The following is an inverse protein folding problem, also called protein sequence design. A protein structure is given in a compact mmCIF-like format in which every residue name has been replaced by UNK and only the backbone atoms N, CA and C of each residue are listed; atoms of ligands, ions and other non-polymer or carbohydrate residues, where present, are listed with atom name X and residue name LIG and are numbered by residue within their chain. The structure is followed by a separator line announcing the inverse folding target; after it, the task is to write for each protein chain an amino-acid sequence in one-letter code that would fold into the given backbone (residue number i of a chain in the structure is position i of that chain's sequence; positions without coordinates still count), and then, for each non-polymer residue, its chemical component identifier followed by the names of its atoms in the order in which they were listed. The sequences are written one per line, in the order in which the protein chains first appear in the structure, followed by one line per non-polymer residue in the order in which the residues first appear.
data_IF_070984326558
#
_entry.id   IF_070984326558
#
_cell.length_a   1.000
_cell.length_b   1.000
_cell.length_c   1.000
_cell.angle_alpha   90.00
_cell.angle_beta   90.00
_cell.angle_gamma   90.00
#
_symmetry.space_group_name_H-M   'P 1'
#
loop_
_entity.id
_entity.type
_entity.pdbx_description
1 polymer ?
#
# COMPACT_ATOMS: atom_id res chain seq x y z
N UNK A 1 -20.46 -16.24 14.46
CA UNK A 1 -19.39 -17.68 13.78
C UNK A 1 -17.85 -17.53 14.35
N UNK A 2 -17.49 -15.98 14.28
CA UNK A 2 -16.09 -15.88 14.63
C UNK A 2 -16.42 -14.48 15.84
N UNK A 3 -16.97 -14.08 16.81
CA UNK A 3 -17.09 -13.56 17.67
C UNK A 3 -15.96 -13.92 18.73
N UNK A 4 -16.15 -15.38 19.09
CA UNK A 4 -15.43 -15.63 20.24
C UNK A 4 -13.73 -15.84 19.49
N UNK A 5 -13.31 -16.42 18.68
CA UNK A 5 -12.46 -15.92 17.73
C UNK A 5 -11.66 -14.41 18.11
N UNK A 6 -12.77 -13.53 17.80
CA UNK A 6 -12.16 -11.79 17.77
C UNK A 6 -11.98 -11.26 19.46
N UNK A 7 -13.39 -12.19 20.21
CA UNK A 7 -12.94 -11.56 21.52
C UNK A 7 -11.29 -12.37 22.04
N UNK A 8 -10.92 -13.75 22.43
CA UNK A 8 -10.19 -13.87 22.37
C UNK A 8 -8.56 -13.08 21.63
N UNK A 9 -8.82 -12.59 21.04
CA UNK A 9 -8.27 -11.98 20.08
C UNK A 9 -7.83 -10.27 20.61
N UNK A 10 -9.11 -9.69 21.03
CA UNK A 10 -9.32 -8.38 21.52
C UNK A 10 -8.37 -8.62 22.77
N UNK A 11 -8.81 -9.88 24.14
CA UNK A 11 -8.30 -9.98 25.27
C UNK A 11 -6.75 -10.24 25.50
N UNK A 12 -6.01 -10.93 24.27
CA UNK A 12 -5.03 -11.11 23.79
C UNK A 12 -4.02 -9.47 23.64
N UNK A 13 -4.83 -8.49 22.99
CA UNK A 13 -4.09 -7.73 22.35
C UNK A 13 -3.90 -6.58 23.35
N UNK A 14 -4.23 -6.47 25.03
CA UNK A 14 -3.81 -6.26 26.13
C UNK A 14 -2.44 -6.36 26.48
N UNK A 15 -2.12 -7.49 26.19
CA UNK A 15 -0.56 -7.96 26.73
C UNK A 15 0.66 -7.23 25.86
N UNK A 16 0.38 -6.86 24.69
CA UNK A 16 1.07 -6.56 23.37
C UNK A 16 1.53 -5.53 23.89
N UNK A 17 1.02 -3.81 24.34
CA UNK A 17 1.54 -2.58 25.11
C UNK A 17 2.70 -2.58 25.87
N UNK A 18 2.24 -3.77 26.85
CA UNK A 18 3.35 -3.97 27.77
C UNK A 18 4.96 -4.48 27.21
N UNK A 19 4.91 -5.16 25.94
CA UNK A 19 6.27 -5.78 25.71
C UNK A 19 6.95 -4.87 25.43
N UNK A 20 8.53 -5.57 25.75
CA UNK A 20 9.84 -4.74 25.34
C UNK A 20 10.36 -4.78 24.52
N UNK A 21 10.70 -3.71 23.83
CA UNK A 21 11.18 -3.52 22.09
C UNK A 21 12.19 -4.80 21.85
N UNK A 22 12.97 -5.44 22.62
CA UNK A 22 13.52 -6.75 22.44
C UNK A 22 13.14 -8.00 22.51
N UNK A 23 11.78 -7.96 23.07
CA UNK A 23 11.12 -9.28 22.96
C UNK A 23 10.54 -9.11 21.53
N UNK A 24 9.98 -8.32 21.36
CA UNK A 24 9.37 -8.10 20.07
C UNK A 24 10.70 -7.85 19.36
N UNK A 25 11.72 -7.73 18.79
CA UNK A 25 12.69 -7.54 17.64
C UNK A 25 12.91 -9.61 18.13
N UNK A 26 13.37 -10.10 19.38
CA UNK A 26 13.84 -11.17 18.86
C UNK A 26 12.68 -12.09 18.66
N UNK A 27 11.54 -12.09 18.67
CA UNK A 27 10.46 -12.74 18.46
C UNK A 27 10.58 -12.61 16.89
N UNK A 28 10.20 -11.73 16.30
CA UNK A 28 10.77 -11.64 14.63
C UNK A 28 11.94 -12.00 14.23
N UNK A 29 12.98 -11.78 14.63
CA UNK A 29 14.10 -12.50 13.98
C UNK A 29 14.21 -14.33 14.31
N UNK A 30 13.12 -14.69 15.51
CA UNK A 30 12.86 -15.73 15.80
C UNK A 30 12.32 -16.81 14.27
N UNK A 31 11.06 -15.37 14.30
CA UNK A 31 9.94 -16.18 12.95
C UNK A 31 10.70 -15.98 11.93
N UNK A 32 11.32 -15.02 11.22
CA UNK A 32 12.13 -15.20 10.32
C UNK A 32 12.90 -16.51 10.12
N UNK A 33 13.85 -17.11 11.11
CA UNK A 33 14.34 -18.12 11.35
C UNK A 33 13.54 -19.15 10.71
N UNK A 34 12.53 -19.21 11.63
CA UNK A 34 11.44 -20.32 11.56
C UNK A 34 11.19 -20.83 9.90
N UNK A 35 10.51 -19.58 9.05
CA UNK A 35 9.95 -19.86 7.92
C UNK A 35 11.16 -20.08 7.05
N UNK A 36 12.29 -19.45 6.87
CA UNK A 36 13.72 -20.58 6.24
C UNK A 36 13.48 -21.90 6.52
N UNK A 37 13.51 -22.51 7.99
CA UNK A 37 13.78 -23.41 8.44
C UNK A 37 12.66 -24.89 8.16
N UNK A 38 11.41 -23.75 7.82
CA UNK A 38 10.03 -24.64 7.73
C UNK A 38 9.66 -24.51 6.33
N UNK A 39 10.84 -23.91 5.47
CA UNK A 39 10.08 -23.79 3.74
C UNK A 39 9.45 -24.81 3.27
N UNK A 40 9.72 -26.20 3.50
CA UNK A 40 9.05 -27.29 2.61
C UNK A 40 7.66 -27.55 3.47
N UNK A 41 7.57 -27.22 4.09
CA UNK A 41 5.74 -27.25 4.80
C UNK A 41 5.04 -26.04 4.68
N UNK A 42 5.61 -25.30 4.27
CA UNK A 42 5.25 -24.11 3.64
C UNK A 42 4.65 -24.24 2.42
N UNK A 43 5.82 -24.41 1.68
CA UNK A 43 5.81 -25.32 -0.02
C UNK A 43 4.28 -26.38 0.06
N UNK A 44 4.66 -27.29 0.66
CA UNK A 44 3.40 -28.14 0.74
C UNK A 44 2.32 -27.87 0.97
N UNK A 45 2.27 -26.37 1.81
CA UNK A 45 0.37 -26.25 1.39
C UNK A 45 0.48 -25.73 0.94
N UNK A 46 1.15 -24.65 0.26
CA UNK A 46 1.30 -23.68 -0.95
C UNK A 46 0.61 -24.30 -2.51
N UNK A 47 1.31 -25.42 -2.41
CA UNK A 47 1.44 -26.47 -3.70
C UNK A 47 -0.43 -27.35 -3.28
N UNK A 48 -1.02 -27.27 -2.23
CA UNK A 48 -2.36 -27.61 -2.03
C UNK A 48 -3.17 -26.71 -2.91
N UNK A 49 -3.30 -25.67 -2.72
CA UNK A 49 -3.74 -23.83 -2.81
C UNK A 49 -3.03 -23.73 -4.79
N UNK A 50 -2.15 -23.87 -4.89
CA UNK A 50 -1.91 -24.20 -6.54
C UNK A 50 -2.51 -25.08 -7.29
N UNK A 51 -2.78 -26.27 -6.47
CA UNK A 51 -3.10 -27.05 -7.65
C UNK A 51 -4.94 -26.84 -7.58
N UNK A 52 -5.48 -26.19 -6.89
CA UNK A 52 -7.01 -25.76 -7.74
C UNK A 52 -7.05 -24.52 -8.36
N UNK A 53 -5.96 -23.75 -8.79
CA UNK A 53 -5.93 -22.59 -9.59
C UNK A 53 -5.39 -22.98 -11.10
N UNK A 54 -6.17 -22.78 -11.94
CA UNK A 54 -5.62 -22.57 -13.40
C UNK A 54 -4.01 -21.61 -13.47
N UNK A 55 -3.79 -22.66 -14.13
CA UNK A 55 -1.72 -21.78 -14.53
C UNK A 55 -2.00 -20.59 -15.45
N UNK A 56 -3.15 -20.74 -16.40
CA UNK A 56 -2.92 -19.68 -16.79
C UNK A 56 -4.30 -18.12 -16.01
N UNK A 57 -4.40 -18.73 -15.10
CA UNK A 57 -4.98 -17.65 -14.22
C UNK A 57 -4.15 -16.35 -13.69
N UNK A 58 -4.57 -15.52 -14.43
CA UNK A 58 -3.55 -14.23 -13.58
C UNK A 58 -2.71 -14.10 -12.36
N UNK A 59 -4.09 -14.33 -11.36
CA UNK A 59 -3.79 -14.45 -10.00
C UNK A 59 -2.38 -15.36 -9.63
N UNK A 60 -2.31 -16.58 -10.67
CA UNK A 60 -1.78 -17.95 -9.95
C UNK A 60 -0.24 -17.31 -9.29
N UNK A 61 0.58 -16.08 -9.98
CA UNK A 61 1.92 -15.79 -9.94
C UNK A 61 1.85 -15.23 -8.05
N UNK A 62 0.43 -14.59 -8.47
CA UNK A 62 0.36 -14.11 -6.94
C UNK A 62 0.43 -14.53 -6.01
N UNK A 63 -0.08 -15.77 -5.67
CA UNK A 63 -0.11 -17.19 -5.04
C UNK A 63 0.72 -17.95 -4.85
N UNK A 64 1.77 -18.51 -5.34
CA UNK A 64 3.15 -18.84 -5.85
C UNK A 64 3.77 -18.33 -4.41
N UNK A 65 4.27 -19.26 -3.82
CA UNK A 65 5.13 -19.12 -3.01
C UNK A 65 6.47 -20.11 -3.42
N UNK A 66 7.80 -19.94 -3.41
CA UNK A 66 9.19 -20.35 -3.56
C UNK A 66 9.95 -20.36 -2.69
N UNK A 67 11.35 -21.03 -2.30
CA UNK A 67 12.42 -21.13 -2.10
C UNK A 67 12.64 -19.46 -1.91
N UNK A 68 12.97 -18.69 -2.43
CA UNK A 68 13.47 -17.34 -3.06
C UNK A 68 12.46 -16.45 -2.42
N UNK A 69 11.15 -16.67 -2.55
CA UNK A 69 10.46 -15.79 -2.10
C UNK A 69 10.31 -15.82 -0.72
N UNK A 70 9.89 -16.97 -0.08
CA UNK A 70 10.56 -17.61 1.65
C UNK A 70 11.67 -16.36 2.13
N UNK A 71 12.68 -16.57 1.51
CA UNK A 71 13.84 -16.12 2.21
C UNK A 71 13.58 -14.63 1.90
N UNK A 72 13.15 -13.86 1.00
CA UNK A 72 12.64 -12.44 0.63
C UNK A 72 11.59 -12.25 1.85
N UNK A 73 10.72 -12.84 2.06
CA UNK A 73 9.94 -12.36 3.33
C UNK A 73 10.48 -12.76 4.92
N UNK A 74 11.51 -13.69 4.87
CA UNK A 74 12.11 -13.57 6.26
C UNK A 74 13.21 -12.77 6.19
N UNK A 75 13.97 -11.82 4.99
CA UNK A 75 15.28 -10.75 5.10
C UNK A 75 13.96 -9.56 5.29
N UNK A 76 12.54 -8.98 4.46
CA UNK A 76 11.90 -8.11 5.32
C UNK A 76 11.39 -7.99 6.60
N UNK A 77 11.33 -9.65 7.01
CA UNK A 77 11.09 -9.33 8.45
C UNK A 77 12.17 -9.18 9.13
N UNK A 78 13.24 -9.47 8.99
CA UNK A 78 14.50 -9.02 10.02
C UNK A 78 14.71 -7.62 9.43
N UNK A 79 14.26 -6.83 8.44
CA UNK A 79 14.38 -5.54 8.19
C UNK A 79 13.12 -4.76 9.29
N UNK A 80 12.07 -5.16 9.01
CA UNK A 80 11.13 -4.80 10.17
C UNK A 80 11.64 -4.91 11.73
N UNK A 81 11.98 -5.84 12.32
CA UNK A 81 12.38 -5.89 13.69
C UNK A 81 14.17 -4.63 13.93
N UNK A 82 14.49 -4.34 12.67
CA UNK A 82 15.38 -3.18 13.02
C UNK A 82 15.17 -1.95 12.88
N UNK A 83 13.81 -1.73 12.36
CA UNK A 83 13.39 -0.95 12.79
C UNK A 83 13.00 -0.04 13.51
N UNK A 84 12.97 0.96 14.25
CA UNK A 84 12.39 1.99 15.46
C UNK A 84 11.13 1.65 15.59
N UNK A 85 10.55 1.38 16.69
CA UNK A 85 9.21 1.43 17.07
C UNK A 85 8.64 2.26 17.35
N UNK A 86 7.26 2.73 16.09
CA UNK A 86 6.75 4.26 16.61
C UNK A 86 6.04 4.61 18.35
N UNK A 87 5.65 3.06 18.83
CA UNK A 87 5.06 3.18 20.07
C UNK A 87 5.92 3.38 21.29
N UNK A 88 4.87 4.80 22.09
CA UNK A 88 5.70 5.31 22.69
C UNK A 88 6.80 6.83 22.92
N UNK A 89 7.20 6.94 21.61
CA UNK A 89 7.38 8.26 20.62
C UNK A 89 6.25 10.25 21.37
N UNK A 90 7.11 10.55 21.47
CA UNK A 90 6.97 11.83 22.07
C UNK A 90 6.73 12.75 21.25
N UNK A 91 5.25 12.82 20.82
CA UNK A 91 4.66 13.83 19.54
C UNK A 91 4.62 15.42 20.06
N UNK A 92 4.35 15.33 20.89
CA UNK A 92 4.14 17.19 21.76
C UNK A 92 4.03 16.95 23.14
N UNK A 93 4.49 17.84 23.56
CA UNK A 93 4.60 17.77 25.15
C UNK A 93 4.55 19.28 25.77
N UNK A 94 3.76 19.74 26.51
CA UNK A 94 3.07 21.36 27.12
C UNK A 94 3.18 21.60 28.36
N UNK A 95 3.73 22.32 29.20
CA UNK A 95 3.46 22.49 30.40
C UNK A 95 1.91 23.78 30.48
N UNK A 96 1.52 23.44 31.35
CA UNK A 96 -0.25 24.60 30.95
C UNK A 96 0.51 26.03 32.22
N UNK A 97 0.06 26.58 31.92
CA UNK A 97 0.10 27.96 33.44
C UNK A 97 -0.46 27.39 34.61
N UNK A 98 -1.08 26.45 34.68
CA UNK A 98 -1.40 25.73 35.97
C UNK A 98 -0.67 24.84 36.91
N UNK A 99 0.52 24.21 35.90
CA UNK A 99 1.46 23.55 35.94
C UNK A 99 1.38 22.36 35.47
N UNK A 100 -0.51 21.88 34.57
CA UNK A 100 -0.07 20.69 34.59
C UNK A 100 0.61 20.53 33.31
N UNK A 101 1.25 19.22 32.94
CA UNK A 101 2.31 18.54 31.74
C UNK A 101 1.30 17.79 31.22
N UNK A 102 0.73 17.84 30.08
CA UNK A 102 0.36 17.24 28.63
C UNK A 102 1.80 16.59 27.83
N UNK A 103 1.13 15.51 27.69
CA UNK A 103 2.60 14.98 26.79
C UNK A 103 1.62 14.03 26.22
N UNK A 104 1.93 14.00 24.59
CA UNK A 104 0.95 13.30 23.62
C UNK A 104 1.88 12.17 22.91
N UNK A 105 1.62 10.98 23.08
CA UNK A 105 2.68 9.93 22.59
C UNK A 105 1.66 9.15 21.99
N UNK A 106 2.90 8.66 20.78
CA UNK A 106 2.03 7.26 19.95
C UNK A 106 1.68 5.74 20.76
N UNK A 107 0.29 5.34 20.42
CA UNK A 107 0.34 4.10 21.15
C UNK A 107 -0.66 3.36 19.60
N UNK A 108 -0.68 1.88 19.96
CA UNK A 108 -1.06 1.37 18.96
C UNK A 108 -2.92 1.66 19.35
N UNK A 109 -3.61 0.91 17.84
CA UNK A 109 -4.43 0.86 17.83
C UNK A 109 -5.14 -0.03 18.59
N UNK A 110 -5.05 -0.88 18.94
CA UNK A 110 -5.43 -2.17 19.40
C UNK A 110 -5.36 -3.72 19.04
N UNK A 111 -6.61 -3.71 18.14
CA UNK A 111 -6.88 -5.06 16.95
C UNK A 111 -7.24 -4.27 15.74
N UNK A 112 -6.02 -5.13 14.67
CA UNK A 112 -6.14 -4.55 13.37
C UNK A 112 -6.72 -5.69 12.46
N UNK A 113 -8.11 -5.51 11.78
CA UNK A 113 -8.44 -6.23 10.71
C UNK A 113 -8.03 -6.25 9.33
N UNK A 114 -7.28 -7.35 8.69
CA UNK A 114 -7.04 -7.08 7.89
C UNK A 114 -7.52 -8.14 6.92
N UNK A 115 -8.68 -7.75 5.09
CA UNK A 115 -9.12 -8.38 4.63
C UNK A 115 -8.62 -8.37 3.38
N UNK A 116 -7.76 -9.81 2.95
CA UNK A 116 -6.86 -9.31 1.92
C UNK A 116 -7.15 -11.23 1.14
N UNK A 117 -7.14 -10.71 -0.64
CA UNK A 117 -7.16 -11.58 -1.70
C UNK A 117 -5.40 -12.70 -2.01
N UNK A 118 -5.88 -13.61 -2.85
CA UNK A 118 -4.67 -14.90 -3.26
C UNK A 118 -3.28 -13.97 -3.12
N UNK A 119 -2.40 -13.91 -1.92
CA UNK A 119 -1.09 -13.14 -1.37
C UNK A 119 -0.71 -14.31 -0.23
N UNK A 120 -0.44 -15.49 -0.13
CA UNK A 120 0.11 -15.54 1.73
C UNK A 120 1.17 -15.27 1.80
N UNK A 121 2.10 -14.25 1.53
CA UNK A 121 3.11 -13.65 1.99
C UNK A 121 2.67 -12.16 3.08
N UNK A 122 1.09 -12.25 2.66
CA UNK A 122 0.15 -10.78 3.27
C UNK A 122 0.47 -11.09 4.53
N UNK A 123 0.14 -12.57 4.68
CA UNK A 123 0.01 -13.18 6.39
C UNK A 123 1.41 -12.98 7.24
N UNK A 124 2.12 -12.98 6.69
CA UNK A 124 3.78 -12.62 7.43
C UNK A 124 3.82 -10.86 7.54
N UNK A 125 3.74 -9.92 6.44
CA UNK A 125 4.11 -8.90 6.53
C UNK A 125 3.01 -7.99 7.35
N UNK A 126 1.58 -8.64 7.88
CA UNK A 126 0.73 -7.79 8.25
C UNK A 126 0.82 -7.98 9.66
N UNK A 127 1.32 -9.50 9.83
CA UNK A 127 1.99 -10.00 11.39
C UNK A 127 3.10 -8.86 12.10
N UNK A 128 4.30 -9.23 11.22
CA UNK A 128 5.48 -8.30 11.52
C UNK A 128 4.71 -6.98 11.57
N UNK A 129 4.11 -5.85 10.82
CA UNK A 129 4.19 -5.08 11.35
C UNK A 129 3.30 -4.70 12.19
N UNK A 130 2.27 -5.32 12.44
CA UNK A 130 1.34 -5.19 13.44
C UNK A 130 2.05 -5.55 14.88
N UNK A 131 2.77 -6.56 15.20
CA UNK A 131 3.64 -6.97 16.15
C UNK A 131 4.46 -6.76 16.39
N UNK A 132 5.29 -5.24 15.43
CA UNK A 132 6.36 -4.68 15.51
C UNK A 132 5.96 -3.35 16.04
N UNK A 133 4.56 -2.93 16.05
CA UNK A 133 3.71 -1.77 16.51
C UNK A 133 2.93 -2.02 17.50
N UNK A 134 2.99 -3.20 17.79
CA UNK A 134 2.15 -4.10 19.19
C UNK A 134 0.86 -3.51 19.24
N UNK A 135 0.39 -3.82 17.34
CA UNK A 135 -1.57 -3.98 17.46
C UNK A 135 -1.41 -5.86 17.15
N UNK A 136 -2.42 -6.33 17.87
CA UNK A 136 -3.13 -7.49 17.66
C UNK A 136 -3.54 -7.80 16.14
N UNK A 137 -3.85 -8.84 14.81
CA UNK A 137 -4.03 -8.28 13.89
C UNK A 137 -5.20 -9.77 13.51
N UNK A 138 -6.80 -9.57 12.77
CA UNK A 138 -7.09 -10.14 12.25
C UNK A 138 -7.24 -11.15 11.38
N UNK A 139 -6.41 -12.01 10.24
CA UNK A 139 -6.45 -12.35 9.03
C UNK A 139 -7.51 -12.75 8.37
N UNK A 140 -8.46 -11.94 7.69
CA UNK A 140 -8.97 -12.67 6.41
C UNK A 140 -8.29 -12.91 5.08
N UNK A 141 -7.92 -14.28 4.93
CA UNK A 141 -7.25 -14.42 3.49
C UNK A 141 -8.55 -14.78 2.52
N UNK A 142 -8.27 -14.66 1.38
CA UNK A 142 -9.07 -15.35 0.42
C UNK A 142 -9.23 -17.12 0.49
N UNK A 143 -10.31 -18.06 -0.22
CA UNK A 143 -10.01 -19.10 -0.24
C UNK A 143 -8.77 -19.57 -1.26
N UNK A 144 -8.52 -19.15 -1.85
CA UNK A 144 -7.50 -19.68 -2.76
C UNK A 144 -6.22 -19.97 -2.16
N UNK A 145 -5.98 -18.88 -1.20
CA UNK A 145 -4.79 -19.09 -0.59
C UNK A 145 -5.03 -20.00 1.29
N UNK A 146 -5.98 -20.91 1.26
CA UNK A 146 -6.17 -21.18 2.56
C UNK A 146 -5.68 -21.82 3.49
N UNK A 147 -4.87 -22.96 2.91
CA UNK A 147 -4.05 -23.89 3.02
C UNK A 147 -2.80 -23.07 3.07
N UNK A 148 -2.04 -22.38 2.57
CA UNK A 148 -0.89 -21.30 2.84
C UNK A 148 -1.21 -20.71 4.01
N UNK A 149 -2.43 -19.76 4.23
CA UNK A 149 -2.51 -18.92 5.48
C UNK A 149 -2.61 -19.93 6.94
N UNK A 150 -3.37 -20.78 6.63
CA UNK A 150 -3.21 -21.81 8.10
C UNK A 150 -1.76 -22.13 8.37
N UNK A 151 -0.92 -23.05 7.67
CA UNK A 151 0.39 -22.98 7.47
C UNK A 151 1.67 -21.98 8.23
N UNK A 152 0.89 -20.90 7.80
CA UNK A 152 1.36 -19.59 8.53
C UNK A 152 0.84 -19.34 9.49
N UNK A 153 0.30 -19.12 9.74
CA UNK A 153 -0.29 -18.30 11.06
C UNK A 153 0.03 -19.85 11.99
N UNK A 154 -0.19 -21.23 12.13
CA UNK A 154 0.44 -22.08 12.77
C UNK A 154 1.53 -21.79 13.21
N UNK A 155 2.75 -21.46 12.18
CA UNK A 155 3.87 -21.24 12.30
C UNK A 155 4.17 -20.29 13.11
N UNK A 156 3.21 -18.82 12.71
CA UNK A 156 3.61 -17.77 13.58
C UNK A 156 2.79 -18.23 15.73
N UNK A 157 1.77 -18.70 15.43
CA UNK A 157 1.43 -19.50 16.84
C UNK A 157 2.59 -20.28 17.36
N UNK A 158 2.78 -21.14 17.02
CA UNK A 158 4.64 -22.14 17.65
C UNK A 158 5.23 -21.11 17.63
N UNK A 159 5.88 -20.34 17.39
CA UNK A 159 6.84 -18.89 17.78
C UNK A 159 6.77 -18.35 18.73
N UNK A 160 5.28 -17.84 18.37
CA UNK A 160 4.68 -17.13 19.75
C UNK A 160 4.84 -17.70 21.21
N UNK A 161 3.93 -18.69 21.24
CA UNK A 161 4.28 -19.81 22.26
C UNK A 161 5.60 -20.41 22.56
N UNK A 162 6.78 -20.75 21.56
CA UNK A 162 8.02 -20.70 22.13
C UNK A 162 8.46 -19.41 22.94
N UNK A 163 7.83 -18.44 23.15
CA UNK A 163 8.78 -17.28 23.20
C UNK A 163 8.04 -16.73 24.87
N UNK A 164 6.61 -17.59 24.73
CA UNK A 164 5.72 -17.43 26.41
C UNK A 164 4.58 -16.27 25.84
N UNK A 165 4.83 -15.69 24.58
CA UNK A 165 3.58 -14.59 24.33
C UNK A 165 2.00 -15.41 23.71
N UNK A 166 1.19 -14.86 23.80
CA UNK A 166 -0.21 -15.53 23.79
C UNK A 166 -0.25 -15.28 22.32
N UNK A 167 -0.57 -16.66 21.74
CA UNK A 167 -0.43 -16.89 20.53
C UNK A 167 -1.63 -16.46 19.68
N UNK A 168 -2.72 -15.89 20.23
CA UNK A 168 -4.39 -15.22 20.15
C UNK A 168 -4.01 -14.03 19.63
N UNK A 169 -2.30 -13.07 19.93
CA UNK A 169 -2.03 -12.09 19.01
C UNK A 169 -2.31 -11.45 17.94
N UNK A 170 -2.55 -12.49 16.98
CA UNK A 170 -2.71 -13.16 15.65
C UNK A 170 -3.93 -14.43 15.63
N UNK A 171 -5.09 -14.45 14.42
CA UNK A 171 -5.83 -14.90 14.25
C UNK A 171 -6.57 -15.58 13.28
N UNK A 172 -6.40 -16.41 12.30
CA UNK A 172 -6.76 -16.71 11.13
C UNK A 172 -8.15 -16.42 11.36
N UNK A 173 -9.19 -16.06 10.24
CA UNK A 173 -10.56 -15.90 10.18
C UNK A 173 -10.96 -16.72 8.89
N UNK A 174 -11.57 -17.34 9.02
CA UNK A 174 -12.38 -18.84 7.65
C UNK A 174 -12.40 -17.58 6.55
N UNK A 175 -12.63 -18.65 5.87
CA UNK A 175 -12.24 -18.15 4.16
C UNK A 175 -13.61 -17.64 3.88
N UNK A 176 -14.75 -18.13 4.20
CA UNK A 176 -15.79 -17.42 3.64
C UNK A 176 -16.26 -15.70 3.89
N UNK A 177 -17.44 -15.88 2.51
CA UNK A 177 -17.78 -14.34 2.73
C UNK A 177 -18.40 -13.57 3.76
N UNK A 178 -19.07 -14.64 4.90
CA UNK A 178 -19.82 -14.72 6.27
C UNK A 178 -18.77 -14.05 6.97
N UNK A 179 -17.43 -14.87 7.04
CA UNK A 179 -16.51 -14.18 8.12
C UNK A 179 -16.21 -13.11 8.18
N UNK A 180 -16.26 -12.33 6.75
CA UNK A 180 -15.39 -11.06 6.07
C UNK A 180 -16.76 -10.41 6.64
N UNK A 181 -18.28 -10.51 5.84
CA UNK A 181 -18.82 -10.07 6.88
C UNK A 181 -19.39 -9.02 8.23
N UNK A 182 -18.72 -10.54 8.87
CA UNK A 182 -18.65 -10.49 10.76
C UNK A 182 -17.97 -9.53 10.96
N UNK A 183 -16.67 -9.81 10.08
CA UNK A 183 -15.71 -9.15 10.66
C UNK A 183 -15.87 -7.32 10.51
N UNK A 184 -16.31 -6.97 8.90
CA UNK A 184 -17.12 -5.87 8.70
C UNK A 184 -18.10 -5.06 9.85
N UNK A 185 -18.55 -6.03 10.79
CA UNK A 185 -19.38 -5.23 11.64
C UNK A 185 -19.02 -5.28 13.14
N UNK A 186 -17.41 -5.69 13.15
CA UNK A 186 -17.02 -6.13 14.92
C UNK A 186 -17.02 -4.73 15.68
N UNK A 187 -17.94 -4.09 16.04
CA UNK A 187 -17.98 -3.03 16.58
C UNK A 187 -16.99 -3.20 18.27
N UNK A 188 -15.98 -2.59 18.42
CA UNK A 188 -15.75 -3.13 19.75
C UNK A 188 -14.49 -4.05 19.91
N UNK A 189 -14.34 -5.10 19.10
CA UNK A 189 -13.50 -6.42 19.31
C UNK A 189 -12.68 -5.47 18.21
N UNK A 190 -12.88 -5.09 17.09
CA UNK A 190 -11.58 -4.34 15.65
C UNK A 190 -11.64 -2.93 16.06
N UNK A 191 -10.59 -2.34 15.53
CA UNK A 191 -10.04 -1.07 16.47
C UNK A 191 -10.21 -0.95 14.95
N UNK A 192 -9.16 -1.11 13.54
CA UNK A 192 -9.26 -0.46 12.63
C UNK A 192 -9.68 -1.90 11.55
N UNK A 193 -9.75 -1.35 10.13
CA UNK A 193 -10.08 -2.71 9.55
C UNK A 193 -9.02 -2.00 7.84
N UNK A 194 -8.36 -2.67 7.07
CA UNK A 194 -7.75 -2.25 6.10
C UNK A 194 -7.58 -4.05 5.30
N UNK A 195 -8.63 -3.27 3.89
CA UNK A 195 -8.73 -4.42 2.56
C UNK A 195 -7.46 -3.98 2.05
N UNK A 196 -7.07 -5.26 2.06
CA UNK A 196 -6.06 -5.26 0.71
C UNK A 196 -6.31 -6.31 -0.44
N UNK A 197 -6.45 -5.70 -1.62
CA UNK A 197 -6.91 -6.48 -2.55
C UNK A 197 -7.81 -5.89 -4.09
N UNK A 198 -8.36 -6.46 -4.61
CA UNK A 198 -9.35 -5.74 -5.64
C UNK A 198 -9.85 -4.91 -5.39
N UNK A 199 -10.17 -3.55 -6.64
CA UNK A 199 -11.22 -2.17 -6.40
C UNK A 199 -12.25 -2.51 -5.72
N UNK A 200 -12.90 -3.65 -6.16
CA UNK A 200 -14.17 -4.65 -5.87
C UNK A 200 -14.58 -4.73 -4.79
N UNK A 201 -13.12 -5.41 -3.58
CA UNK A 201 -12.92 -5.82 -2.21
C UNK A 201 -13.40 -4.36 -1.56
N UNK A 202 -11.93 -3.65 -1.75
CA UNK A 202 -12.00 -1.96 -1.71
C UNK A 202 -13.22 -1.30 -1.18
N UNK A 203 -13.65 -1.44 -2.28
CA UNK A 203 -15.40 -0.44 -2.65
C UNK A 203 -16.30 -1.38 -1.46
N UNK A 204 -16.44 -2.76 -1.30
CA UNK A 204 -17.48 -3.64 -0.83
C UNK A 204 -17.08 -3.13 0.60
N UNK A 205 -16.05 -3.19 1.36
CA UNK A 205 -15.50 -2.91 2.42
C UNK A 205 -15.72 -1.91 3.43
N UNK A 206 -14.88 -0.60 2.11
CA UNK A 206 -15.45 0.89 2.33
C UNK A 206 -17.52 1.02 2.26
N UNK A 207 -18.15 0.84 1.81
CA UNK A 207 -19.39 0.41 1.53
C UNK A 207 -20.15 0.01 3.04
N UNK A 208 -19.74 -0.94 3.39
CA UNK A 208 -20.02 -2.18 4.59
C UNK A 208 -19.79 -2.61 5.63
N UNK A 209 -18.36 -1.67 5.80
CA UNK A 209 -17.72 -1.60 7.11
C UNK A 209 -18.91 -0.62 8.01
N UNK A 210 -18.72 -1.08 9.26
CA UNK A 210 -19.15 -0.64 10.24
C UNK A 210 -18.11 -0.01 11.36
N UNK A 211 -16.52 -0.34 11.45
CA UNK A 211 -15.63 0.10 12.13
C UNK A 211 -14.78 0.97 10.95
N UNK A 212 -13.77 1.60 11.68
CA UNK A 212 -13.06 2.40 10.77
C UNK A 212 -11.95 1.97 9.99
N UNK A 213 -11.89 1.98 8.46
CA UNK A 213 -11.06 1.73 7.85
C UNK A 213 -10.42 2.24 7.13
N UNK A 214 -9.11 2.07 6.92
CA UNK A 214 -8.04 2.57 5.53
C UNK A 214 -8.22 2.04 4.63
N UNK A 215 -8.59 2.66 3.55
CA UNK A 215 -8.37 2.33 1.89
C UNK A 215 -7.40 2.68 1.59
N UNK A 216 -6.66 1.48 0.70
CA UNK A 216 -5.41 1.21 0.15
C UNK A 216 -6.16 1.44 -1.77
N UNK A 217 -6.95 2.55 -2.26
CA UNK A 217 -7.37 2.58 -2.98
C UNK A 217 -6.96 2.38 -4.51
N UNK A 218 -7.08 2.03 -5.69
CA UNK A 218 -6.48 1.81 -6.72
C UNK A 218 -5.66 2.88 -7.25
N UNK A 219 -4.48 2.89 -7.94
CA UNK A 219 -3.61 3.95 -8.45
C UNK A 219 -3.64 4.63 -10.04
N UNK A 220 -4.49 5.35 -10.19
CA UNK A 220 -4.39 5.87 -11.68
C UNK A 220 -3.47 7.33 -11.23
N UNK A 221 -2.61 6.95 -11.99
CA UNK A 221 -1.16 7.79 -12.09
C UNK A 221 -0.77 8.65 -13.15
N UNK A 222 -0.83 9.90 -12.86
CA UNK A 222 -0.36 10.56 -13.84
C UNK A 222 1.15 11.14 -13.99
N UNK A 223 1.63 11.34 -15.27
CA UNK A 223 2.74 12.50 -15.68
C UNK A 223 2.33 13.38 -16.67
N UNK A 224 2.58 14.83 -15.86
CA UNK A 224 2.53 15.96 -16.69
C UNK A 224 3.75 16.42 -17.16
N UNK A 225 4.35 16.45 -18.84
CA UNK A 225 5.52 16.50 -19.68
C UNK A 225 4.74 18.11 -19.70
N UNK A 226 5.55 19.32 -19.03
CA UNK A 226 5.49 20.15 -18.81
C UNK A 226 5.51 21.72 -20.42
N UNK A 227 5.23 22.09 -21.00
CA UNK A 227 5.92 23.20 -21.85
C UNK A 227 7.61 23.18 -21.80
N UNK A 228 8.02 23.73 -20.18
CA UNK A 228 9.27 23.78 -19.86
C UNK A 228 10.12 22.60 -19.33
N UNK A 229 9.06 21.50 -19.68
CA UNK A 229 10.09 20.08 -19.20
C UNK A 229 11.20 19.71 -20.04
N UNK A 230 12.38 19.25 -19.51
CA UNK A 230 13.37 18.71 -19.97
C UNK A 230 13.23 17.19 -20.51
N UNK A 231 13.56 17.11 -22.08
CA UNK A 231 13.42 16.25 -22.78
C UNK A 231 13.39 14.74 -22.23
N UNK A 232 15.37 14.56 -21.91
CA UNK A 232 15.79 13.68 -21.05
C UNK A 232 15.45 12.82 -19.98
N UNK A 233 15.14 14.18 -18.90
CA UNK A 233 14.52 13.57 -17.76
C UNK A 233 13.10 13.31 -17.58
N UNK A 234 12.46 13.59 -18.81
CA UNK A 234 11.33 13.02 -19.22
C UNK A 234 11.33 11.82 -20.02
N UNK A 235 11.55 11.60 -20.67
CA UNK A 235 12.25 10.61 -21.45
C UNK A 235 12.25 9.04 -20.63
N UNK A 236 13.16 9.26 -19.52
CA UNK A 236 13.44 9.04 -18.53
C UNK A 236 12.84 7.97 -17.44
N UNK A 237 12.06 9.29 -16.97
CA UNK A 237 10.94 9.35 -15.67
C UNK A 237 9.36 8.56 -16.32
N UNK A 238 8.93 9.14 -17.80
CA UNK A 238 7.99 8.10 -18.18
C UNK A 238 8.30 6.78 -18.30
N UNK A 239 9.20 6.16 -19.24
CA UNK A 239 10.08 5.01 -18.90
C UNK A 239 10.31 4.35 -18.02
N UNK A 240 10.37 4.73 -17.08
CA UNK A 240 11.20 4.37 -15.38
C UNK A 240 9.32 3.73 -14.93
N UNK A 241 8.45 5.17 -14.87
CA UNK A 241 7.15 4.94 -14.31
C UNK A 241 6.38 3.91 -14.97
N UNK A 242 6.06 3.86 -16.02
CA UNK A 242 5.31 2.70 -16.87
C UNK A 242 5.71 1.33 -16.80
N UNK A 243 7.34 1.13 -17.16
CA UNK A 243 7.76 -0.22 -17.74
C UNK A 243 8.38 -1.11 -16.45
N UNK A 244 8.84 -0.27 -15.57
CA UNK A 244 9.73 -0.76 -14.32
C UNK A 244 8.64 -2.15 -14.02
N UNK A 245 7.37 -2.12 -13.22
CA UNK A 245 6.64 -3.07 -13.33
C UNK A 245 4.91 -2.36 -13.05
N UNK A 246 4.57 -3.05 -14.14
CA UNK A 246 3.13 -2.37 -14.74
C UNK A 246 1.82 -3.20 -13.80
N UNK A 247 2.15 -4.40 -12.68
CA UNK A 247 1.20 -4.70 -11.90
C UNK A 247 0.70 -4.12 -10.44
N UNK A 248 1.43 -2.92 -10.59
CA UNK A 248 1.56 -2.00 -9.52
C UNK A 248 0.66 -0.37 -9.22
N UNK A 249 0.33 -0.40 -8.31
CA UNK A 249 -0.63 0.87 -8.35
C UNK A 249 0.22 2.25 -8.77
N UNK A 250 1.35 2.31 -8.52
CA UNK A 250 2.22 3.65 -8.60
C UNK A 250 2.76 3.22 -9.62
N UNK A 251 2.03 2.63 -11.38
CA UNK A 251 2.59 2.55 -12.71
C UNK A 251 2.21 3.58 -13.31
N UNK A 252 2.76 4.44 -14.37
CA UNK A 252 2.16 5.18 -14.60
C UNK A 252 0.85 4.71 -15.51
N UNK A 253 -0.65 5.15 -15.64
CA UNK A 253 -1.47 4.77 -16.39
C UNK A 253 -1.62 6.12 -17.24
N UNK A 254 -1.40 7.35 -17.07
CA UNK A 254 -1.79 8.47 -18.27
C UNK A 254 -0.76 9.70 -18.41
N UNK A 255 -0.27 9.77 -19.47
CA UNK A 255 0.77 10.66 -19.68
C UNK A 255 0.07 12.18 -20.18
N UNK A 256 -0.18 13.03 -19.38
CA UNK A 256 -0.28 14.49 -20.29
C UNK A 256 0.72 15.40 -20.85
N UNK A 257 0.44 15.76 -22.03
CA UNK A 257 1.31 16.76 -22.87
C UNK A 257 0.87 17.95 -23.30
N UNK A 258 2.14 19.10 -23.10
CA UNK A 258 1.80 20.20 -22.90
C UNK A 258 1.60 20.36 -24.83
N UNK A 259 0.92 20.96 -25.91
CA UNK A 259 0.67 20.98 -26.94
C UNK A 259 1.96 21.60 -27.72
N UNK A 260 2.51 22.64 -27.40
CA UNK A 260 3.97 23.14 -27.76
C UNK A 260 4.97 21.64 -27.53
N UNK A 261 4.58 20.76 -26.94
CA UNK A 261 5.42 19.68 -26.93
C UNK A 261 5.71 18.47 -27.57
N UNK A 262 4.11 18.32 -28.59
CA UNK A 262 4.03 17.54 -29.43
C UNK A 262 5.19 16.88 -30.07
N UNK A 263 5.77 17.88 -30.85
CA UNK A 263 7.07 17.17 -31.67
C UNK A 263 7.93 16.37 -30.72
N UNK A 264 8.20 16.70 -29.55
CA UNK A 264 9.20 15.44 -28.41
C UNK A 264 8.53 14.04 -27.94
N UNK A 265 7.17 14.58 -28.54
CA UNK A 265 6.40 12.75 -27.87
C UNK A 265 7.11 11.45 -28.31
N UNK A 266 7.57 11.33 -29.84
CA UNK A 266 7.70 10.12 -29.81
C UNK A 266 9.44 9.75 -29.42
N UNK A 267 10.18 10.46 -29.36
CA UNK A 267 11.23 10.52 -28.45
C UNK A 267 10.78 9.80 -26.64
N UNK A 268 10.02 10.95 -26.64
CA UNK A 268 9.70 10.80 -25.19
C UNK A 268 8.65 9.19 -25.23
N UNK A 269 8.17 8.48 -26.00
CA UNK A 269 7.68 7.34 -25.79
C UNK A 269 8.39 5.78 -26.60
N UNK A 270 9.19 6.42 -27.09
CA UNK A 270 9.95 5.40 -28.94
C UNK A 270 10.49 4.03 -28.07
N UNK A 271 11.17 4.21 -26.32
CA UNK A 271 11.56 3.01 -25.79
C UNK A 271 10.29 2.01 -25.09
N UNK A 272 9.16 2.60 -24.96
CA UNK A 272 8.68 2.25 -24.99
C UNK A 272 8.10 1.10 -25.50
N UNK A 273 8.13 1.00 -26.82
CA UNK A 273 8.05 -0.25 -28.04
C UNK A 273 8.85 -1.42 -27.64
N UNK A 274 9.91 -0.85 -27.21
CA UNK A 274 10.61 -2.61 -26.92
C UNK A 274 9.93 -2.93 -25.67
N UNK A 275 9.09 -3.10 -24.80
CA UNK A 275 7.95 -3.53 -23.87
C UNK A 275 6.54 -3.83 -24.42
N UNK A 276 6.42 -3.63 -25.46
CA UNK A 276 5.12 -3.33 -26.37
C UNK A 276 4.20 -2.98 -25.49
N UNK A 277 3.92 -1.75 -25.26
CA UNK A 277 3.47 -0.56 -24.48
C UNK A 277 2.14 -0.40 -25.15
N UNK A 278 0.84 -0.51 -25.55
CA UNK A 278 0.06 -0.05 -26.26
C UNK A 278 -0.38 1.43 -25.65
N UNK A 279 -0.31 2.30 -26.08
CA UNK A 279 -0.75 3.62 -26.13
C UNK A 279 -1.92 4.06 -26.76
N UNK A 280 -3.27 5.07 -25.76
CA UNK A 280 -4.20 5.08 -26.66
C UNK A 280 -3.92 6.53 -26.03
N UNK A 281 -3.63 7.28 -27.44
CA UNK A 281 -3.46 8.55 -27.86
C UNK A 281 -4.41 9.03 -28.21
N UNK A 282 -4.77 10.50 -27.82
CA UNK A 282 -6.07 11.96 -28.23
C UNK A 282 -5.63 11.86 -29.50
N UNK A 283 -6.30 12.84 -30.46
CA UNK A 283 -6.39 12.89 -31.63
C UNK A 283 -4.75 13.83 -32.14
N UNK A 284 -4.13 14.61 -31.29
CA UNK A 284 -2.97 15.33 -31.62
C UNK A 284 -1.94 14.50 -30.93
N UNK A 285 -1.89 13.63 -30.24
CA UNK A 285 -0.65 12.58 -29.69
C UNK A 285 -0.41 11.67 -30.64
N UNK A 286 -2.12 11.58 -31.28
CA UNK A 286 -1.95 9.83 -32.14
C UNK A 286 -1.04 10.33 -33.41
N UNK A 287 -1.14 11.60 -33.73
CA UNK A 287 -0.86 12.31 -35.07
C UNK A 287 0.68 12.50 -35.19
N UNK A 288 0.91 12.82 -33.51
CA UNK A 288 2.13 13.04 -33.48
C UNK A 288 3.15 11.53 -33.21
N UNK A 289 2.47 10.59 -33.10
CA UNK A 289 3.17 9.58 -33.06
C UNK A 289 2.96 8.38 -34.57
N UNK A 290 2.17 8.94 -35.04
CA UNK A 290 1.58 8.03 -36.20
C UNK A 290 3.07 8.08 -37.33
N UNK A 291 3.58 6.87 -37.65
CA UNK A 291 4.65 6.69 -38.17
C UNK A 291 5.80 6.42 -37.80
N UNK A 292 5.95 6.82 -36.33
CA UNK A 292 7.37 6.79 -35.37
C UNK A 292 6.75 5.98 -33.95
N UNK A 293 5.68 5.49 -34.00
CA UNK A 293 5.53 4.27 -33.10
C UNK A 293 5.16 3.41 -33.90
N UNK A 294 5.51 2.02 -33.42
CA UNK A 294 4.43 1.06 -33.55
C UNK A 294 3.20 0.67 -34.13
N UNK A 295 2.86 0.51 -34.81
CA UNK A 295 1.06 1.12 -35.83
C UNK A 295 0.43 0.07 -34.82
N UNK A 296 0.77 -1.20 -34.31
CA UNK A 296 0.26 -2.30 -33.35
C UNK A 296 0.17 -2.04 -32.16
N UNK A 297 0.85 -0.82 -31.74
CA UNK A 297 0.86 -0.75 -30.54
C UNK A 297 -0.02 0.70 -30.06
N UNK A 298 -0.43 1.55 -31.05
CA UNK A 298 -0.94 2.66 -31.26
C UNK A 298 -2.49 2.91 -31.71
N UNK A 299 -3.14 3.49 -30.34
CA UNK A 299 -4.53 3.29 -30.53
C UNK A 299 -5.10 4.55 -30.25
N UNK A 300 -6.41 4.86 -30.61
CA UNK A 300 -7.00 6.10 -30.28
C UNK A 300 -7.40 5.81 -29.19
N UNK A 301 -7.24 7.25 -28.88
CA UNK A 301 -7.97 7.69 -26.92
C UNK A 301 -9.86 7.49 -27.10
N UNK A 302 -10.10 6.86 -26.20
CA UNK A 302 -11.56 7.40 -25.86
C UNK A 302 -11.70 8.18 -24.43
N UNK A 303 -12.96 8.43 -24.13
CA UNK A 303 -13.23 8.99 -22.72
C UNK A 303 -12.97 8.01 -21.77
N UNK A 304 -13.23 6.67 -22.02
CA UNK A 304 -12.73 5.78 -21.16
C UNK A 304 -11.18 5.65 -20.81
N UNK A 305 -10.43 5.78 -21.30
CA UNK A 305 -8.82 5.88 -22.00
C UNK A 305 -8.64 6.65 -20.18
N UNK A 306 -9.47 7.35 -20.00
CA UNK A 306 -8.69 8.60 -18.83
C UNK A 306 -9.51 7.89 -17.73
N UNK A 307 -8.69 8.13 -16.04
CA UNK A 307 -8.91 7.91 -15.01
C UNK A 307 -8.88 6.28 -14.70
N UNK A 308 -8.34 5.38 -15.71
CA UNK A 308 -8.00 4.38 -15.66
C UNK A 308 -7.10 3.98 -14.85
N UNK A 309 -6.55 2.35 -14.25
CA UNK A 309 -5.84 1.81 -14.18
C UNK A 309 -5.80 0.68 -14.58
N UNK A 310 -4.50 0.50 -15.52
CA UNK A 310 -4.46 -0.18 -16.69
C UNK A 310 -3.92 -1.48 -15.96
N UNK A 311 -3.07 -1.35 -15.25
CA UNK A 311 -2.23 -2.79 -14.80
C UNK A 311 -1.35 -3.66 -15.80
N UNK A 312 -1.01 -2.74 -16.59
CA UNK A 312 -1.03 -3.26 -18.40
C UNK A 312 0.40 -2.59 -18.44
N UNK A 313 1.23 -3.36 -19.60
CA UNK A 313 1.73 -2.44 -20.76
C UNK A 313 0.64 -1.58 -21.78
N UNK A 314 0.00 -0.43 -20.89
CA UNK A 314 -0.66 0.14 -21.64
C UNK A 314 -0.47 1.03 -20.69
N UNK A 315 -0.85 2.47 -21.59
CA UNK A 315 -1.39 3.89 -20.83
C UNK A 315 -1.99 4.38 -21.86
N UNK A 316 -2.56 5.82 -21.22
CA UNK A 316 -3.08 6.61 -22.35
C UNK A 316 -2.34 8.16 -22.24
N UNK A 317 -2.55 8.95 -23.13
CA UNK A 317 -2.12 9.98 -23.51
C UNK A 317 -3.12 11.32 -23.87
N UNK A 318 -2.68 12.05 -23.10
CA UNK A 318 -3.78 13.40 -23.07
C UNK A 318 -2.86 15.14 -23.25
N UNK A 319 -3.17 15.26 -24.92
CA UNK A 319 -2.53 16.79 -25.19
C UNK A 319 -3.32 17.80 -24.17
N UNK A 320 -2.65 18.82 -24.06
CA UNK A 320 -3.54 19.82 -23.32
C UNK A 320 -2.65 21.26 -23.87
N UNK A 321 -3.43 22.45 -23.90
CA UNK A 321 -2.85 23.48 -24.67
C UNK A 321 -2.59 24.77 -23.08
N UNK A 322 -2.68 24.30 -22.27
CA UNK A 322 -1.60 24.86 -20.88
C UNK A 322 -1.63 24.23 -19.90
N UNK A 323 -0.96 25.43 -18.58
CA UNK A 323 -0.75 24.31 -17.57
C UNK A 323 -1.59 24.03 -16.54
N UNK A 324 -2.89 24.97 -16.68
CA UNK A 324 -4.40 24.81 -15.93
C UNK A 324 -5.35 24.08 -16.56
N UNK A 325 -5.41 23.66 -17.62
CA UNK A 325 -5.83 22.50 -18.48
C UNK A 325 -5.54 21.37 -17.40
N UNK A 326 -3.69 21.11 -17.82
CA UNK A 326 -3.41 19.73 -17.24
C UNK A 326 -3.91 19.92 -16.46
N UNK A 327 -3.66 20.69 -14.97
CA UNK A 327 -4.46 20.45 -13.62
C UNK A 327 -5.62 20.30 -13.83
N UNK A 328 -6.30 20.53 -14.17
CA UNK A 328 -8.23 20.18 -14.72
C UNK A 328 -8.23 18.81 -14.79
N UNK A 329 -7.49 18.63 -16.15
CA UNK A 329 -7.46 17.16 -16.44
C UNK A 329 -6.96 16.06 -15.38
N UNK A 330 -6.42 16.48 -14.87
CA UNK A 330 -5.43 15.39 -13.72
C UNK A 330 -6.20 15.38 -12.44
N UNK A 331 -7.10 16.56 -11.72
CA UNK A 331 -8.62 17.05 -10.63
C UNK A 331 -9.54 16.03 -11.67
N UNK A 332 -9.64 15.62 -12.59
CA UNK A 332 -10.75 14.99 -12.72
C UNK A 332 -10.51 13.83 -13.26
N UNK A 333 -9.33 12.71 -13.42
CA UNK A 333 -9.08 11.53 -13.62
C UNK A 333 -8.27 10.98 -12.89
N UNK A 334 -8.15 11.24 -11.52
CA UNK A 334 -7.05 11.01 -10.69
C UNK A 334 -7.75 10.45 -9.69
N UNK A 335 -6.97 9.14 -9.09
CA UNK A 335 -7.20 8.36 -8.42
C UNK A 335 -7.01 8.81 -6.95
N UNK A 336 -6.15 10.15 -6.75
CA UNK A 336 -5.32 10.45 -5.39
C UNK A 336 -4.31 9.69 -5.07
N UNK A 337 -3.65 8.93 -5.61
CA UNK A 337 -2.50 7.95 -5.67
C UNK A 337 -0.87 8.75 -5.61
N UNK A 338 -0.51 9.13 -6.78
CA UNK A 338 0.60 9.47 -7.45
C UNK A 338 0.56 10.54 -8.52
N UNK A 339 0.90 11.75 -8.21
CA UNK A 339 1.07 12.52 -9.74
C UNK A 339 2.24 13.03 -9.79
N UNK A 340 2.75 13.52 -11.27
CA UNK A 340 3.98 13.85 -11.81
C UNK A 340 3.91 14.94 -12.34
N UNK A 341 4.58 16.23 -12.04
CA UNK A 341 5.31 16.95 -13.13
C UNK A 341 6.74 16.77 -13.59
N UNK A 342 6.66 17.14 -14.93
CA UNK A 342 8.18 17.16 -15.07
C UNK A 342 8.56 18.73 -16.13
N UNK A 343 9.24 19.72 -15.72
CA UNK A 343 9.53 21.17 -15.67
C UNK A 343 10.59 21.21 -15.30
N UNK A 344 11.37 22.21 -15.70
CA UNK A 344 12.35 23.02 -15.58
C UNK A 344 12.13 24.50 -14.71
N UNK A 345 10.43 24.59 -14.80
CA UNK A 345 9.79 26.03 -13.95
C UNK A 345 9.42 25.77 -12.66
N UNK A 346 10.22 26.28 -11.69
CA UNK A 346 9.97 26.43 -10.41
C UNK A 346 8.70 27.18 -9.86
N UNK A 347 7.90 27.59 -11.06
CA UNK A 347 7.06 28.16 -10.60
C UNK A 347 5.95 27.35 -10.90
N UNK A 348 5.92 26.55 -12.05
CA UNK A 348 4.69 25.75 -12.19
C UNK A 348 4.96 24.03 -11.30
N UNK A 349 6.42 24.43 -10.95
CA UNK A 349 6.68 23.00 -9.80
C UNK A 349 6.14 22.72 -8.38
N UNK A 350 6.06 24.00 -7.69
CA UNK A 350 5.80 24.80 -6.71
C UNK A 350 3.83 25.13 -6.59
N UNK A 351 3.40 25.41 -7.55
CA UNK A 351 1.80 24.97 -7.37
C UNK A 351 1.55 23.89 -8.01
N UNK A 352 2.13 22.75 -8.74
CA UNK A 352 1.97 21.95 -9.03
C UNK A 352 1.53 21.08 -7.45
N UNK A 353 2.94 21.60 -6.86
CA UNK A 353 2.58 20.50 -5.35
C UNK A 353 1.73 21.16 -4.57
N UNK A 354 0.61 22.35 -4.75
CA UNK A 354 0.36 22.90 -3.89
C UNK A 354 -1.15 22.89 -4.41
N UNK A 355 -1.36 22.64 -5.40
CA UNK A 355 -2.56 22.19 -5.97
C UNK A 355 -3.43 21.09 -6.34
N UNK A 356 -2.26 19.98 -6.75
CA UNK A 356 -2.66 18.85 -7.00
C UNK A 356 -2.83 18.12 -5.50
N UNK A 357 -4.40 17.44 -6.03
CA UNK A 357 -4.83 16.63 -4.14
C UNK A 357 -4.47 15.45 -4.05
N UNK A 358 -3.19 14.90 -4.36
CA UNK A 358 -2.53 13.57 -4.41
C UNK A 358 -2.14 12.94 -3.08
N UNK A 359 -1.71 11.67 -2.15
CA UNK A 359 -1.50 11.33 -1.37
C UNK A 359 0.44 11.92 -2.08
N UNK A 360 0.80 11.30 -2.97
CA UNK A 360 2.37 11.42 -3.41
C UNK A 360 2.19 12.13 -4.43
N UNK A 361 2.84 14.16 -4.66
CA UNK A 361 2.42 15.20 -5.50
C UNK A 361 4.33 14.90 -5.83
N UNK A 362 5.11 14.94 -6.98
CA UNK A 362 6.55 14.31 -7.35
C UNK A 362 6.72 16.03 -8.35
N UNK A 363 7.90 16.19 -8.38
CA UNK A 363 8.28 17.30 -9.20
C UNK A 363 9.84 16.43 -9.84
N UNK A 364 9.83 15.94 -11.31
CA UNK A 364 10.91 15.33 -12.01
C UNK A 364 11.09 14.48 -11.61
N UNK A 365 10.79 13.14 -10.89
CA UNK A 365 10.70 11.92 -9.95
C UNK A 365 9.50 11.49 -11.18
N UNK A 366 10.16 9.75 -10.93
CA UNK A 366 9.19 8.55 -11.15
C UNK A 366 7.80 8.67 -10.25
N UNK A 367 6.67 8.14 -10.38
CA UNK A 367 6.12 7.58 -9.42
C UNK A 367 6.19 6.54 -8.66
N UNK A 368 6.37 5.74 -9.47
CA UNK A 368 7.43 5.00 -9.57
C UNK A 368 7.91 4.72 -7.74
N UNK A 369 8.37 5.43 -7.07
CA UNK A 369 9.33 6.04 -5.97
C UNK A 369 8.26 5.86 -5.03
N UNK A 370 6.63 5.49 -5.14
CA UNK A 370 5.29 5.32 -4.12
C UNK A 370 5.37 4.49 -3.92
N UNK A 371 6.50 3.69 -2.48
CA UNK A 371 6.79 2.71 -1.51
C UNK A 371 7.40 2.60 -0.54
N UNK A 372 6.88 2.48 0.55
CA UNK A 372 7.85 2.09 1.81
C UNK A 372 8.99 2.19 2.30
N UNK A 373 9.62 1.22 1.35
CA UNK A 373 11.10 0.93 1.03
C UNK A 373 11.31 1.80 0.67
N UNK A 374 11.24 3.04 -0.39
CA UNK A 374 11.73 3.73 -1.13
C UNK A 374 11.58 5.31 -0.13
N UNK A 375 10.56 5.42 0.22
CA UNK A 375 10.33 6.17 1.48
C UNK A 375 11.09 6.22 2.77
N UNK A 376 11.66 5.44 2.87
CA UNK A 376 12.62 4.68 3.95
C UNK A 376 11.98 4.39 5.60
N UNK A 377 10.42 3.89 4.88
CA UNK A 377 9.79 3.12 6.21
C UNK A 377 10.12 1.73 6.47
N UNK A 378 10.50 0.94 5.32
CA UNK A 378 11.72 -0.24 5.86
C UNK A 378 10.17 -1.15 5.28
N UNK A 379 9.17 -0.90 5.70
CA UNK A 379 8.02 -2.07 5.07
C UNK A 379 6.95 -1.18 4.81
N UNK A 380 5.93 -2.10 4.53
CA UNK A 380 4.84 -1.06 4.25
C UNK A 380 3.30 -2.23 3.91
N UNK A 381 2.56 -1.86 4.50
CA UNK A 381 0.76 -2.65 4.97
C UNK A 381 -0.20 -2.10 3.75
N UNK A 382 0.31 -0.77 2.98
CA UNK A 382 -0.26 -0.53 1.77
C UNK A 382 -0.21 0.91 1.32
N UNK A 383 -0.54 1.66 0.58
CA UNK A 383 -0.75 2.81 0.07
C UNK A 383 -1.96 2.95 0.40
N UNK A 384 -2.53 4.61 1.19
CA UNK A 384 -3.54 5.33 1.47
C UNK A 384 -4.08 6.39 0.41
N UNK A 385 -4.89 6.39 -0.12
CA UNK A 385 -5.47 7.52 -1.18
C UNK A 385 -6.65 8.35 -0.15
N UNK A 386 -6.68 7.92 0.80
CA UNK A 386 -7.74 8.58 1.53
C UNK A 386 -7.20 9.92 2.09
N UNK A 387 -8.19 10.82 3.15
CA UNK A 387 -7.78 12.09 4.00
C UNK A 387 -7.57 11.72 5.08
N UNK A 388 -8.52 10.69 5.55
CA UNK A 388 -8.62 10.77 7.02
C UNK A 388 -7.57 9.84 7.71
N UNK A 389 -6.74 10.12 8.53
CA UNK A 389 -5.76 9.53 9.36
C UNK A 389 -4.55 9.31 8.50
N UNK A 390 -4.19 8.01 7.96
CA UNK A 390 -3.05 7.87 7.08
C UNK A 390 -3.04 8.11 5.40
N UNK A 391 -2.24 8.69 5.14
CA UNK A 391 -2.58 8.54 3.35
C UNK A 391 -0.98 8.59 2.86
N UNK A 392 -0.94 8.24 1.40
CA UNK A 392 0.16 7.31 1.03
C UNK A 392 1.04 6.03 1.79
N UNK A 393 2.15 5.88 1.20
CA UNK A 393 2.76 4.56 1.80
C UNK A 393 2.49 4.06 3.27
N UNK A 394 1.90 3.38 3.91
CA UNK A 394 1.97 2.94 4.99
C UNK A 394 2.80 2.34 6.21
N UNK A 395 4.01 2.42 6.88
CA UNK A 395 4.53 2.07 7.85
C UNK A 395 4.03 1.80 9.28
N UNK A 396 5.29 1.54 9.96
CA UNK A 396 4.94 1.58 11.24
C UNK A 396 4.20 2.82 11.63
N UNK A 397 4.03 3.68 11.64
CA UNK A 397 3.73 4.98 12.43
C UNK A 397 2.04 5.25 11.95
N UNK A 398 1.78 4.71 10.57
CA UNK A 398 0.45 4.99 10.13
C UNK A 398 -0.49 4.11 10.60
N UNK A 399 -0.22 2.48 11.12
CA UNK A 399 -1.16 1.70 11.71
C UNK A 399 -0.92 2.04 13.46
N UNK A 400 -0.69 3.02 14.18
CA UNK A 400 -0.56 3.82 15.66
C UNK A 400 -1.76 4.70 15.64
N UNK A 401 -1.87 5.30 16.56
CA UNK A 401 -2.78 6.57 17.11
C UNK A 401 -1.79 7.27 18.07
N UNK A 402 -2.78 8.06 19.06
CA UNK A 402 -2.04 8.56 19.85
C UNK A 402 -2.92 9.07 21.05
N UNK A 403 -2.32 8.90 22.31
CA UNK A 403 -3.14 9.39 23.56
C UNK A 403 -2.33 10.60 24.18
N UNK A 404 -2.93 10.96 25.11
CA UNK A 404 -2.65 12.17 26.53
C UNK A 404 -2.00 11.93 27.45
N UNK A 405 -0.96 11.55 27.86
CA UNK A 405 -0.25 11.70 29.16
C UNK A 405 -0.73 12.88 30.07
N UNK A 406 -1.47 13.32 30.96
CA UNK A 406 -1.82 14.71 31.72
C UNK A 406 -1.37 14.30 33.09
N UNK A 407 0.00 14.82 33.66
CA UNK A 407 0.53 14.80 34.91
C UNK A 407 0.21 16.11 35.69
N UNK A 408 -0.32 16.10 37.18
CA UNK A 408 -0.61 17.35 37.59
C UNK A 408 -0.34 17.25 39.32
N UNK A 409 -0.12 18.05 40.32
CA UNK A 409 -0.21 18.14 40.98
C UNK A 409 -1.47 18.70 41.58
N UNK A 410 -2.53 18.01 42.12
CA UNK A 410 -4.12 18.52 42.72
C UNK A 410 -4.91 19.82 41.95
N UNK A 411 -4.44 19.86 40.56
CA UNK A 411 -4.96 20.87 39.75
C UNK A 411 -6.40 20.25 39.66
N UNK A 412 -7.19 21.59 39.85
CA UNK A 412 -8.78 21.37 39.63
C UNK A 412 -9.13 22.21 38.67
N UNK A 413 -10.48 22.44 37.90
CA UNK A 413 -11.02 23.09 37.00
C UNK A 413 -12.04 24.16 37.79
N UNK A 414 -12.24 25.09 37.82
CA UNK A 414 -13.41 26.30 38.30
C UNK A 414 -14.09 26.54 37.25
#
# INVERSE_FOLDING_TARGET
MIENTLQLLKDASYSLPVLEENQINDLLLTLADAIESNSAVLLEANAKDLARMDRSNPVYDRLLLTEDRLKGIASDMRHVAELESPVGKVIDERVRPNGMKLTRVRVPFGVIGVIYEARPNVSFDVFSLCFKSRNACALKGGSDAYDSNCAIVDLIHRVLAEKGIDPHVVELLPAGHEAAAELMKAVGMVDLLIPRGSARLIKSVREQAQIPCIETGAGVCHTYFDKEGDLKKGADIIFNAKTRRVSVCNALDSLVIHADRLKDLPELCIRMADKNVVIEADEQSYAALEGKYPAELLEHATDESFGKEFLAYRMSIKTVSSYEEALMHIRVNTSHHSECIVTENAEHARKFQQYIDAACVYVNVSTAFTDGAQFGLGAEIGISTQKMHARGPMGLEEITTYKWLINGDGQTRQ
#
